data_IF_358952123803
#
_entry.id   IF_358952123803
#
_cell.length_a   1.000
_cell.length_b   1.000
_cell.length_c   1.000
_cell.angle_alpha   90.00
_cell.angle_beta   90.00
_cell.angle_gamma   90.00
#
_symmetry.space_group_name_H-M   'P 1'
#
loop_
_entity.id
_entity.type
_entity.pdbx_description
1 polymer ?
#
# COMPACT_ATOMS: atom_id res chain seq x y z
N UNK A 1 -17.60 5.10 5.85
CA UNK A 1 -19.06 4.82 4.82
C UNK A 1 -19.94 5.88 4.22
N UNK A 2 -19.70 7.09 4.92
CA UNK A 2 -20.52 7.98 4.18
C UNK A 2 -19.39 8.96 2.84
N UNK A 3 -18.08 8.85 3.00
CA UNK A 3 -17.11 9.22 1.72
C UNK A 3 -17.70 8.03 0.80
N UNK A 4 -17.95 6.57 0.93
CA UNK A 4 -18.03 5.17 -0.05
C UNK A 4 -19.38 5.44 -0.82
N UNK A 5 -20.36 5.91 -0.14
CA UNK A 5 -21.75 6.21 -0.49
C UNK A 5 -21.64 7.24 -1.86
N UNK A 6 -20.66 8.63 -1.30
CA UNK A 6 -20.49 9.79 -2.33
C UNK A 6 -19.69 9.45 -3.59
N UNK A 7 -18.87 8.57 -3.11
CA UNK A 7 -18.45 7.91 -4.36
C UNK A 7 -18.86 7.23 -5.38
N UNK A 8 -20.01 6.38 -4.78
CA UNK A 8 -20.70 5.37 -5.15
C UNK A 8 -19.82 4.52 -5.00
N UNK A 9 -18.98 4.00 -4.38
CA UNK A 9 -17.95 3.03 -4.61
C UNK A 9 -18.56 2.02 -3.49
N UNK A 10 -17.18 0.69 -3.12
CA UNK A 10 -17.42 -0.01 -2.48
C UNK A 10 -16.79 0.26 -0.39
N UNK A 11 -17.12 0.30 0.30
CA UNK A 11 -16.32 0.89 1.49
C UNK A 11 -15.03 0.57 1.70
N UNK A 12 -14.28 -0.42 1.11
CA UNK A 12 -12.94 -1.04 1.13
C UNK A 12 -12.63 -0.06 -0.13
N UNK A 13 -12.68 0.41 -0.70
CA UNK A 13 -12.19 1.40 -1.82
C UNK A 13 -11.65 2.89 -1.18
N UNK A 14 -12.45 3.11 -0.12
CA UNK A 14 -12.56 3.96 1.21
C UNK A 14 -11.30 3.55 2.01
N UNK A 15 -11.91 2.57 3.06
CA UNK A 15 -10.99 1.64 3.60
C UNK A 15 -9.18 1.02 3.74
N UNK A 16 -9.39 0.83 2.48
CA UNK A 16 -7.86 0.77 2.10
C UNK A 16 -6.79 2.19 1.77
N UNK A 17 -7.12 3.02 1.54
CA UNK A 17 -6.64 3.93 1.37
C UNK A 17 -6.32 4.86 2.91
N UNK A 18 -7.51 5.02 3.36
CA UNK A 18 -8.06 5.16 5.11
C UNK A 18 -6.08 4.52 5.95
N UNK A 19 -6.36 3.39 5.71
CA UNK A 19 -5.66 2.44 6.49
C UNK A 19 -4.33 2.81 6.05
N UNK A 20 -3.92 2.30 4.64
CA UNK A 20 -2.54 3.13 4.11
C UNK A 20 -1.68 4.53 4.67
N UNK A 21 -3.40 5.25 4.58
CA UNK A 21 -2.27 6.90 4.42
C UNK A 21 -2.72 7.00 6.24
N UNK A 22 -3.44 6.35 7.26
CA UNK A 22 -3.16 6.44 8.91
C UNK A 22 -1.94 5.67 9.28
N UNK A 23 -1.75 4.35 8.30
CA UNK A 23 -0.62 3.97 8.91
C UNK A 23 1.07 4.78 8.37
N UNK A 24 1.46 5.55 7.31
CA UNK A 24 1.70 6.64 7.13
C UNK A 24 2.02 7.86 8.56
N UNK A 25 1.29 8.30 8.55
CA UNK A 25 0.91 9.51 9.45
C UNK A 25 0.98 8.89 11.06
N UNK A 26 0.53 8.11 11.12
CA UNK A 26 0.86 7.37 12.47
C UNK A 26 2.83 6.99 12.17
N UNK A 27 3.28 6.59 11.24
CA UNK A 27 4.69 6.22 11.06
C UNK A 27 5.41 5.90 12.13
N UNK A 28 6.81 6.20 12.02
CA UNK A 28 8.04 6.38 13.13
C UNK A 28 7.22 7.43 14.31
N UNK A 29 5.65 7.49 14.19
CA UNK A 29 5.59 8.39 15.98
C UNK A 29 5.73 7.27 17.04
N UNK A 30 4.72 6.06 16.00
CA UNK A 30 4.43 4.58 17.04
C UNK A 30 4.66 3.18 16.46
N UNK A 31 5.06 2.44 17.19
CA UNK A 31 5.37 1.32 16.86
C UNK A 31 4.90 0.24 17.72
N UNK A 32 4.55 -1.18 16.93
CA UNK A 32 3.59 -2.18 17.81
C UNK A 32 4.77 -2.98 18.55
N UNK A 33 4.52 -3.61 19.66
CA UNK A 33 5.17 -4.45 20.08
C UNK A 33 4.42 -5.42 20.93
N UNK A 34 4.54 -6.93 20.48
CA UNK A 34 3.65 -8.11 21.26
C UNK A 34 4.21 -8.54 22.66
N UNK A 35 5.87 -8.70 22.35
CA UNK A 35 6.37 -8.98 23.58
C UNK A 35 7.73 -8.45 23.41
N UNK A 36 7.96 -8.39 24.54
CA UNK A 36 10.25 -7.70 24.11
C UNK A 36 11.10 -8.47 23.19
N UNK A 37 11.49 -7.59 22.31
CA UNK A 37 11.89 -8.54 20.83
C UNK A 37 11.26 -8.41 20.02
N UNK A 38 9.97 -8.60 19.83
CA UNK A 38 9.05 -8.25 18.81
C UNK A 38 8.41 -7.04 18.42
N UNK A 39 8.83 -6.10 17.80
CA UNK A 39 8.34 -4.91 17.25
C UNK A 39 7.72 -4.84 15.60
N UNK A 40 6.42 -4.02 15.51
CA UNK A 40 6.48 -4.55 14.00
C UNK A 40 6.06 -2.55 13.86
N UNK A 41 6.44 -2.08 13.04
CA UNK A 41 6.20 -0.63 12.02
C UNK A 41 4.76 -0.52 11.73
N UNK A 42 4.00 0.35 11.84
CA UNK A 42 2.90 0.46 11.62
C UNK A 42 2.27 0.12 9.87
N UNK A 43 3.07 0.59 9.25
CA UNK A 43 3.24 1.02 7.33
C UNK A 43 2.42 -0.14 6.80
N UNK A 44 1.31 0.07 6.33
CA UNK A 44 0.79 -1.21 5.46
C UNK A 44 1.10 -0.56 4.08
N UNK A 45 0.87 -1.77 3.05
CA UNK A 45 0.99 -1.41 1.75
C UNK A 45 -0.66 -2.27 1.21
N UNK A 46 -1.48 -1.46 1.06
CA UNK A 46 -2.71 -1.21 0.68
C UNK A 46 -3.00 -1.17 -0.78
N UNK A 47 -3.48 -2.65 -1.52
CA UNK A 47 -3.80 -2.46 -2.84
C UNK A 47 -5.56 -2.29 -3.25
N UNK A 48 -6.38 -1.73 -3.70
CA UNK A 48 -7.43 -1.75 -4.52
C UNK A 48 -7.56 -2.55 -5.57
N UNK A 49 -8.28 -3.92 -5.73
CA UNK A 49 -8.72 -4.40 -7.30
C UNK A 49 -9.91 -4.38 -7.49
N UNK A 50 -9.57 -3.92 -9.05
CA UNK A 50 -11.19 -3.74 -9.71
C UNK A 50 -11.21 -3.41 -10.61
N UNK A 51 -12.46 -3.50 -11.77
CA UNK A 51 -12.00 -2.98 -13.25
C UNK A 51 -12.20 -1.63 -13.24
N UNK A 52 -11.40 -1.54 -14.56
CA UNK A 52 -11.47 -0.04 -15.00
C UNK A 52 -13.27 0.37 -14.86
N UNK A 53 -13.09 1.64 -14.02
CA UNK A 53 -14.59 2.49 -14.05
C UNK A 53 -15.30 1.91 -12.79
N UNK A 54 -14.72 1.17 -12.18
CA UNK A 54 -14.73 0.72 -10.96
C UNK A 54 -15.24 1.76 -9.31
N UNK A 55 -15.45 2.76 -10.02
CA UNK A 55 -15.00 3.92 -8.22
C UNK A 55 -13.99 3.65 -7.79
N UNK A 56 -12.76 2.95 -7.96
CA UNK A 56 -11.75 2.92 -7.14
C UNK A 56 -10.88 4.06 -6.87
N UNK A 57 -10.78 5.19 -7.76
CA UNK A 57 -10.04 6.37 -6.96
C UNK A 57 -11.34 7.52 -6.80
N UNK A 58 -12.26 7.27 -6.63
CA UNK A 58 -13.23 7.93 -6.47
C UNK A 58 -13.48 7.37 -4.62
N UNK A 59 -13.62 6.35 -4.65
CA UNK A 59 -13.49 5.92 -3.08
C UNK A 59 -12.27 6.38 -2.46
N UNK A 60 -10.95 6.56 -3.53
CA UNK A 60 -9.80 6.92 -2.50
C UNK A 60 -9.65 8.24 -2.41
N UNK A 61 -9.98 9.46 -3.11
CA UNK A 61 -10.19 10.69 -3.46
C UNK A 61 -10.33 11.20 -1.86
N UNK A 62 -11.69 10.70 -1.17
CA UNK A 62 -12.10 11.03 0.13
C UNK A 62 -10.62 11.40 0.85
N UNK A 63 -9.67 10.38 0.76
CA UNK A 63 -8.66 10.16 1.81
C UNK A 63 -7.47 11.36 0.95
N UNK A 64 -7.06 10.44 -0.44
CA UNK A 64 -5.81 11.04 -0.91
C UNK A 64 -6.01 12.53 -1.16
N UNK A 65 -7.15 12.71 -1.92
CA UNK A 65 -7.80 14.02 -2.47
C UNK A 65 -7.62 15.21 -1.03
N UNK A 66 -8.95 14.52 -0.36
CA UNK A 66 -9.59 15.33 0.59
C UNK A 66 -8.81 15.59 1.75
N UNK A 67 -7.95 15.09 2.28
CA UNK A 67 -7.60 14.79 3.77
C UNK A 67 -5.86 15.21 3.77
N UNK A 68 -5.39 14.27 2.94
CA UNK A 68 -3.85 14.84 2.81
C UNK A 68 -3.14 16.04 2.37
N UNK A 69 -3.69 16.26 1.29
CA UNK A 69 -3.17 17.72 1.13
C UNK A 69 -2.90 18.92 2.15
N UNK A 70 -4.40 18.75 3.10
CA UNK A 70 -4.38 19.39 4.45
C UNK A 70 -3.29 18.77 5.88
N UNK A 71 -3.08 17.79 5.67
CA UNK A 71 -2.12 17.49 6.33
C UNK A 71 -1.06 17.66 6.13
N UNK A 72 -0.27 17.83 5.01
CA UNK A 72 0.85 18.22 4.47
C UNK A 72 1.13 19.64 4.56
N UNK A 73 0.18 20.26 3.85
CA UNK A 73 0.25 21.98 4.47
C UNK A 73 0.76 22.28 5.27
N UNK A 74 -0.36 21.41 6.65
CA UNK A 74 -0.06 22.03 7.95
C UNK A 74 1.45 21.08 8.64
N UNK A 75 1.84 20.03 7.71
CA UNK A 75 3.39 19.74 7.99
C UNK A 75 4.32 20.96 7.30
N UNK A 76 4.00 21.58 6.33
CA UNK A 76 5.00 22.82 5.93
C UNK A 76 4.89 23.87 6.28
N UNK A 77 3.93 24.07 7.14
CA UNK A 77 3.93 25.49 8.25
C UNK A 77 4.89 26.30 8.47
N UNK A 78 6.17 25.88 8.68
CA UNK A 78 7.45 26.43 9.41
C UNK A 78 7.88 26.20 8.22
N UNK A 79 8.45 25.90 7.31
CA UNK A 79 9.46 25.11 6.63
C UNK A 79 10.18 26.67 5.71
N UNK A 80 8.83 27.46 5.29
CA UNK A 80 9.56 28.87 4.74
C UNK A 80 10.69 29.40 6.01
N UNK A 81 10.03 29.41 7.00
CA UNK A 81 10.57 30.10 8.14
C UNK A 81 12.76 29.62 8.45
N UNK A 82 12.44 28.50 8.44
CA UNK A 82 13.35 27.13 8.50
C UNK A 82 14.54 27.62 7.01
N UNK A 83 13.97 27.92 5.43
CA UNK A 83 14.10 28.47 4.62
C UNK A 83 14.71 29.43 4.38
N UNK A 84 14.34 30.43 4.92
CA UNK A 84 14.64 31.74 5.02
C UNK A 84 16.06 31.89 5.80
N UNK A 85 15.74 31.00 7.41
CA UNK A 85 17.22 31.07 8.18
C UNK A 85 18.10 30.21 7.81
N UNK A 86 18.12 28.88 6.60
CA UNK A 86 19.15 28.57 6.39
C UNK A 86 19.71 29.21 5.15
N UNK A 87 18.90 30.27 4.52
CA UNK A 87 19.47 31.23 3.51
C UNK A 87 20.49 31.65 3.68
N UNK A 88 20.24 33.16 5.01
CA UNK A 88 20.69 34.06 5.80
C UNK A 88 21.90 33.22 5.87
N UNK A 89 21.78 32.17 6.78
CA UNK A 89 23.16 31.44 7.32
C UNK A 89 24.13 31.01 6.13
N UNK A 90 23.32 30.48 5.18
CA UNK A 90 24.10 30.12 4.15
C UNK A 90 25.12 31.58 3.04
N UNK A 91 24.46 32.55 3.02
CA UNK A 91 25.28 33.71 2.54
C UNK A 91 26.54 33.96 3.76
N UNK A 92 26.15 34.36 4.82
CA UNK A 92 27.25 34.38 5.84
C UNK A 92 28.23 33.19 5.55
N UNK A 93 27.90 32.51 5.33
CA UNK A 93 29.10 31.17 5.30
C UNK A 93 29.65 31.37 3.94
N UNK A 94 28.95 31.76 3.04
CA UNK A 94 29.77 32.01 1.56
C UNK A 94 30.98 33.15 1.67
N UNK A 95 30.49 34.31 2.41
CA UNK A 95 31.08 35.55 2.71
C UNK A 95 32.48 35.04 3.69
N UNK A 96 31.94 35.07 5.24
CA UNK A 96 33.17 34.28 5.38
C UNK A 96 34.35 33.05 4.66
N UNK A 97 33.65 32.47 3.91
CA UNK A 97 34.69 31.18 2.87
C UNK A 97 35.03 32.15 1.34
N UNK A 98 34.48 33.13 1.78
CA UNK A 98 35.51 34.25 0.48
C UNK A 98 36.28 35.54 0.61
N UNK A 99 35.87 35.53 2.04
CA UNK A 99 36.91 36.32 2.75
C UNK A 99 38.44 35.61 3.18
N UNK A 100 38.22 34.41 3.26
CA UNK A 100 39.36 33.52 3.77
C UNK A 100 39.42 32.58 2.55
N UNK A 101 39.10 32.72 1.42
CA UNK A 101 39.88 32.85 0.02
C UNK A 101 41.06 33.64 -0.18
N UNK A 102 40.51 34.83 0.17
CA UNK A 102 40.97 35.92 -0.52
C UNK A 102 43.07 36.67 0.33
N UNK A 103 42.35 35.90 1.85
CA UNK A 103 43.25 36.23 2.53
C UNK A 103 44.31 35.07 2.37
N UNK A 104 43.81 33.88 1.99
CA UNK A 104 44.82 32.67 1.58
C UNK A 104 45.86 33.37 0.55
N UNK A 105 45.13 33.75 -0.70
CA UNK A 105 45.93 34.55 -1.91
C UNK A 105 46.69 35.51 -1.31
N UNK A 106 45.98 36.39 -0.53
CA UNK A 106 47.03 37.47 0.12
C UNK A 106 48.60 37.20 0.46
N UNK A 107 48.40 36.06 1.54
CA UNK A 107 49.18 35.55 2.07
C UNK A 107 50.56 34.94 1.59
N UNK A 108 49.78 34.05 0.07
CA UNK A 108 50.91 33.19 -0.63
C UNK A 108 51.38 34.36 -1.45
N UNK A 109 50.81 35.68 -2.40
CA UNK A 109 51.33 36.43 -3.22
C UNK A 109 52.34 37.41 -2.11
N UNK A 110 52.89 37.19 -0.97
CA UNK A 110 53.19 38.71 -0.07
C UNK A 110 54.61 37.96 -0.22
N UNK A 111 55.57 37.92 -1.06
CA UNK A 111 57.14 37.67 -1.32
C UNK A 111 57.71 37.82 0.13
N UNK A 112 57.40 38.61 0.93
CA UNK A 112 58.79 39.24 2.18
C UNK A 112 58.40 39.01 3.61
N UNK A 113 57.22 37.94 3.87
CA UNK A 113 57.18 36.94 4.90
C UNK A 113 56.26 36.06 5.04
N UNK A 114 57.44 34.79 5.52
CA UNK A 114 56.84 33.40 5.64
C UNK A 114 55.62 33.55 6.77
N UNK A 115 54.78 34.37 6.56
CA UNK A 115 53.23 33.82 7.04
C UNK A 115 52.52 33.25 6.45
N UNK A 116 52.21 32.09 7.61
CA UNK A 116 51.13 30.85 7.24
C UNK A 116 50.03 31.15 6.92
N UNK A 117 49.17 30.83 5.71
CA UNK A 117 47.56 30.91 5.21
C UNK A 117 46.74 30.50 6.83
N UNK A 118 45.85 31.53 6.72
CA UNK A 118 45.11 31.16 7.75
C UNK A 118 44.41 30.33 7.74
N UNK A 119 44.21 29.14 8.81
CA UNK A 119 43.29 28.07 8.57
C UNK A 119 41.72 28.17 8.26
N UNK A 120 41.56 27.14 7.38
CA UNK A 120 39.77 27.68 6.97
C UNK A 120 38.89 27.67 8.11
N UNK A 121 38.06 28.77 7.54
CA UNK A 121 37.04 28.90 8.44
C UNK A 121 35.92 27.66 8.94
N UNK A 122 36.09 27.67 10.06
CA UNK A 122 35.19 25.72 10.52
C UNK A 122 34.23 25.93 9.67
N UNK A 123 33.65 25.24 9.23
CA UNK A 123 32.69 24.68 8.34
C UNK A 123 31.57 23.86 9.70
N UNK A 124 30.86 25.37 9.49
CA UNK A 124 29.13 25.25 9.84
C UNK A 124 28.37 23.55 10.01
N UNK A 125 29.16 22.12 9.99
CA UNK A 125 29.11 21.27 9.83
C UNK A 125 27.49 21.22 9.66
N UNK A 126 26.92 21.63 10.28
CA UNK A 126 24.79 22.20 11.04
C UNK A 126 24.47 22.52 9.77
N UNK A 127 24.87 23.53 8.82
CA UNK A 127 24.26 24.07 7.96
C UNK A 127 23.87 23.81 6.99
N UNK A 128 23.01 22.26 6.69
CA UNK A 128 22.30 21.63 6.27
C UNK A 128 20.86 22.55 5.61
N UNK A 129 20.90 22.00 4.17
CA UNK A 129 19.52 22.75 3.81
C UNK A 129 18.54 22.22 3.83
N UNK A 130 17.46 22.87 4.62
CA UNK A 130 16.60 21.99 5.22
C UNK A 130 15.11 21.77 4.12
N UNK A 131 14.96 20.32 3.77
CA UNK A 131 13.72 19.98 3.14
C UNK A 131 12.77 19.77 3.51
N UNK A 132 12.07 20.30 2.21
CA UNK A 132 10.32 20.18 2.76
C UNK A 132 10.04 19.14 2.84
N UNK A 133 8.84 18.86 4.04
CA UNK A 133 8.71 17.90 4.73
C UNK A 133 7.14 17.42 3.44
N UNK A 134 7.07 15.81 3.56
CA UNK A 134 6.50 15.67 2.52
C UNK A 134 5.75 14.50 2.86
N UNK A 135 4.18 14.32 2.85
CA UNK A 135 3.65 12.95 3.01
C UNK A 135 3.46 11.60 2.00
N UNK A 136 3.10 12.29 0.88
CA UNK A 136 2.51 11.68 -0.09
C UNK A 136 3.72 11.31 -1.29
N UNK A 137 4.04 10.47 -2.09
CA UNK A 137 4.70 10.65 -2.98
C UNK A 137 3.92 9.62 -4.43
N UNK A 138 4.39 9.97 -5.28
CA UNK A 138 3.89 9.32 -6.72
C UNK A 138 4.41 8.85 -7.33
N UNK A 139 5.89 9.46 -8.16
CA UNK A 139 6.92 9.40 -8.88
C UNK A 139 8.17 9.20 -8.72
N UNK A 140 8.98 8.96 -7.33
CA UNK A 140 10.18 8.86 -6.94
C UNK A 140 11.03 7.84 -7.11
N UNK A 141 12.19 7.94 -7.12
CA UNK A 141 13.47 7.05 -7.11
C UNK A 141 13.55 7.18 -5.77
N UNK A 142 13.94 5.33 -5.58
CA UNK A 142 14.53 4.54 -4.00
C UNK A 142 15.24 5.88 -3.65
N UNK A 143 16.56 6.31 -3.87
CA UNK A 143 17.53 7.25 -3.66
C UNK A 143 16.86 8.71 -3.13
N UNK A 144 15.83 9.18 -3.56
CA UNK A 144 14.91 10.28 -3.06
C UNK A 144 13.86 10.14 -2.03
N UNK A 145 13.39 8.89 -1.88
CA UNK A 145 12.97 8.00 -1.00
C UNK A 145 13.69 8.13 0.24
N UNK A 146 14.96 7.65 0.32
CA UNK A 146 16.08 7.44 1.25
C UNK A 146 16.15 9.14 1.90
N UNK A 147 16.48 9.86 0.52
CA UNK A 147 16.89 11.47 1.06
C UNK A 147 15.47 11.68 2.15
N UNK A 148 14.33 11.99 1.72
CA UNK A 148 13.35 12.49 1.93
C UNK A 148 12.93 12.35 3.48
N UNK A 149 13.39 10.72 3.72
CA UNK A 149 13.29 9.78 4.64
C UNK A 149 13.96 10.33 6.17
N UNK A 150 15.41 10.51 5.28
CA UNK A 150 16.59 11.39 6.58
C UNK A 150 16.08 13.07 6.79
N UNK A 151 15.29 13.48 5.82
CA UNK A 151 15.83 14.98 5.99
C UNK A 151 14.84 15.99 5.94
N UNK A 152 13.33 15.48 5.55
CA UNK A 152 12.42 15.92 5.46
C UNK A 152 10.76 15.36 6.38
N UNK A 153 10.77 14.29 6.65
CA UNK A 153 9.81 13.31 6.68
C UNK A 153 9.99 11.82 7.58
N UNK A 154 10.90 12.13 8.66
CA UNK A 154 11.54 11.27 9.38
C UNK A 154 10.56 10.02 10.31
N UNK A 155 9.08 10.25 10.13
CA UNK A 155 8.02 9.31 10.56
C UNK A 155 7.73 8.46 9.52
N UNK A 156 7.76 9.00 8.00
CA UNK A 156 7.80 8.13 6.76
C UNK A 156 7.18 8.56 5.82
N UNK A 157 6.59 7.80 4.65
CA UNK A 157 6.07 8.32 3.88
C UNK A 157 4.78 6.99 3.46
N UNK A 158 3.96 7.57 2.09
CA UNK A 158 2.79 7.19 1.82
C UNK A 158 3.25 6.99 -0.16
N UNK A 159 3.55 6.16 -0.79
CA UNK A 159 3.80 6.04 -2.09
C UNK A 159 2.10 5.24 -2.08
N UNK A 160 1.68 6.38 -3.05
CA UNK A 160 0.69 6.65 -3.94
C UNK A 160 0.70 5.79 -5.62
N UNK A 161 0.16 5.00 -5.80
CA UNK A 161 0.35 4.39 -7.20
C UNK A 161 -1.21 3.91 -7.92
N UNK A 162 -1.42 4.97 -8.83
CA UNK A 162 -2.91 4.66 -9.39
C UNK A 162 -3.21 3.27 -10.17
N UNK A 163 -2.27 2.87 -10.73
CA UNK A 163 -1.25 1.89 -11.11
C UNK A 163 0.01 1.17 -10.74
N UNK A 164 -0.56 0.91 -9.85
CA UNK A 164 0.79 -0.24 -8.71
C UNK A 164 0.99 -1.42 -9.89
N UNK A 165 0.27 -1.73 -10.75
CA UNK A 165 0.89 -3.02 -11.45
C UNK A 165 2.11 -2.56 -12.60
N UNK A 166 2.21 -1.53 -13.42
CA UNK A 166 3.03 -0.59 -13.78
C UNK A 166 4.67 -0.64 -12.73
N UNK A 167 4.35 0.00 -11.71
CA UNK A 167 5.30 -0.03 -10.52
C UNK A 167 6.08 -1.34 -10.18
N UNK A 168 5.02 -2.32 -10.22
CA UNK A 168 5.63 -3.39 -9.39
C UNK A 168 6.55 -4.35 -10.37
N UNK A 169 5.53 -4.07 -12.15
CA UNK A 169 6.41 -4.39 -13.22
C UNK A 169 7.49 -4.10 -13.89
N UNK A 170 7.89 -2.71 -13.36
CA UNK A 170 9.16 -1.65 -13.37
C UNK A 170 9.73 -2.08 -12.82
N UNK A 171 10.04 -1.96 -11.33
CA UNK A 171 11.29 -2.65 -10.57
C UNK A 171 11.85 -3.13 -10.58
N UNK A 172 11.71 -4.81 -11.35
CA UNK A 172 12.65 -5.85 -11.99
C UNK A 172 13.00 -5.30 -13.08
N UNK A 173 12.65 -3.94 -13.89
CA UNK A 173 12.97 -3.51 -15.08
C UNK A 173 14.61 -2.65 -15.55
N UNK A 174 14.64 -1.96 -13.80
CA UNK A 174 15.48 -0.85 -14.09
C UNK A 174 16.70 -1.52 -12.80
N UNK A 175 16.49 -2.07 -11.79
CA UNK A 175 17.16 -2.59 -11.18
C UNK A 175 17.29 -3.53 -10.13
N UNK A 176 17.70 -4.68 -9.46
CA UNK A 176 17.59 -5.27 -8.87
C UNK A 176 17.99 -4.97 -7.40
N UNK A 177 18.59 -3.98 -7.31
CA UNK A 177 18.69 -2.92 -5.90
C UNK A 177 17.90 -1.89 -5.08
N UNK A 178 16.87 -1.96 -6.23
CA UNK A 178 15.41 -1.11 -6.43
C UNK A 178 14.52 -1.88 -5.61
N UNK A 179 14.47 -3.30 -5.87
CA UNK A 179 13.64 -4.80 -5.04
C UNK A 179 13.81 -4.44 -3.64
N UNK A 180 14.89 -5.00 -3.54
CA UNK A 180 15.50 -5.31 -1.97
C UNK A 180 15.78 -3.89 -1.71
N UNK A 181 15.29 -2.98 -2.08
CA UNK A 181 15.23 -1.03 -1.18
C UNK A 181 13.72 -1.49 -1.09
N UNK A 182 12.64 -2.08 -1.79
CA UNK A 182 11.32 -1.82 -1.45
C UNK A 182 11.20 -2.49 0.16
N UNK A 183 11.49 -4.23 -0.64
CA UNK A 183 10.69 -5.18 0.12
C UNK A 183 11.63 -4.71 2.14
N UNK A 184 12.99 -3.68 1.82
CA UNK A 184 13.51 -3.27 2.79
C UNK A 184 12.34 -2.79 4.12
N UNK A 185 11.48 -1.53 2.30
CA UNK A 185 11.27 -0.45 3.47
C UNK A 185 9.74 -1.02 4.45
N UNK A 186 9.55 -2.07 4.31
CA UNK A 186 8.24 -3.00 4.77
C UNK A 186 8.70 -2.86 5.96
N UNK A 187 9.43 -3.00 6.31
CA UNK A 187 10.21 -3.60 7.94
C UNK A 187 10.94 -2.37 8.73
N UNK A 188 10.66 -1.04 8.41
CA UNK A 188 11.09 0.43 9.38
C UNK A 188 12.31 0.13 9.74
N UNK A 189 13.90 -0.73 8.90
CA UNK A 189 14.73 -0.95 9.68
C UNK A 189 15.81 -0.06 9.23
N UNK A 190 17.20 0.06 10.25
CA UNK A 190 18.31 0.78 9.20
C UNK A 190 18.55 0.63 7.45
N UNK A 191 18.52 1.57 6.97
CA UNK A 191 19.18 1.71 5.86
C UNK A 191 20.29 2.74 5.66
N UNK A 192 21.02 2.12 4.99
CA UNK A 192 22.36 2.91 3.98
C UNK A 192 22.36 2.76 2.91
N UNK A 193 22.06 4.09 2.31
CA UNK A 193 22.67 4.08 0.34
C UNK A 193 23.85 4.70 0.73
N UNK A 194 24.55 4.02 -0.32
CA UNK A 194 25.67 4.39 -0.26
C UNK A 194 26.01 4.33 -2.22
N UNK A 195 26.49 5.47 -2.60
CA UNK A 195 26.57 5.60 -4.40
C UNK A 195 27.84 6.25 -4.23
N UNK A 196 28.58 5.89 -5.34
CA UNK A 196 29.39 6.96 -6.12
C UNK A 196 29.37 8.53 -6.24
N UNK A 197 27.89 8.78 -6.51
CA UNK A 197 27.82 10.01 -6.60
C UNK A 197 27.05 11.10 -5.82
N UNK A 198 26.99 10.11 -4.65
CA UNK A 198 26.39 10.91 -3.29
C UNK A 198 27.96 10.79 -2.43
N UNK A 199 28.94 12.07 -2.59
CA UNK A 199 30.08 12.25 -1.65
C UNK A 199 29.55 12.18 -0.27
N UNK A 200 28.51 11.98 0.35
CA UNK A 200 28.48 11.39 1.93
C UNK A 200 26.87 10.27 1.65
N UNK A 201 27.42 9.46 2.57
CA UNK A 201 25.60 8.36 2.24
C UNK A 201 24.82 8.66 3.58
N UNK A 202 23.81 8.27 2.78
CA UNK A 202 22.54 8.49 3.40
C UNK A 202 22.21 7.34 3.95
N UNK A 203 21.79 7.87 5.60
CA UNK A 203 21.67 7.00 6.64
C UNK A 203 20.55 6.82 7.17
N UNK A 204 19.57 6.19 6.85
CA UNK A 204 17.78 6.37 6.96
C UNK A 204 18.23 5.22 8.76
N UNK A 205 17.56 5.83 9.49
CA UNK A 205 17.41 5.29 10.44
C UNK A 205 16.06 4.08 10.91
N UNK A 206 15.16 4.39 10.22
CA UNK A 206 14.10 3.87 10.15
C UNK A 206 13.59 3.93 8.31
N UNK A 207 14.04 3.01 7.46
CA UNK A 207 13.27 3.04 5.92
C UNK A 207 12.01 2.80 6.45
N UNK A 208 10.74 3.34 6.51
CA UNK A 208 9.36 2.97 6.52
C UNK A 208 8.39 3.60 5.64
N UNK A 209 7.85 2.74 4.43
CA UNK A 209 6.67 3.19 3.50
C UNK A 209 5.64 2.58 3.45
N UNK A 210 4.52 3.80 3.57
CA UNK A 210 3.46 2.71 3.63
C UNK A 210 3.02 3.05 1.91
N UNK A 211 2.41 1.69 1.62
CA UNK A 211 1.81 1.93 -0.48
C UNK A 211 0.12 1.82 -0.38
N UNK A 212 -0.03 3.05 -0.90
CA UNK A 212 -1.56 2.80 -1.21
C UNK A 212 -1.43 2.30 -3.18
N UNK A 213 -2.30 1.53 -3.50
CA UNK A 213 -2.52 1.49 -5.27
C UNK A 213 -3.44 0.95 -5.62
N UNK A 214 -3.58 1.19 -6.62
CA UNK A 214 -5.25 0.76 -7.68
C UNK A 214 -4.66 -0.28 -8.35
N UNK A 215 -5.14 -1.78 -9.09
CA UNK A 215 -4.91 -2.40 -10.35
C UNK A 215 -6.13 -3.06 -10.21
N UNK A 216 -5.86 -3.81 -11.83
CA UNK A 216 -7.07 -4.15 -12.71
C UNK A 216 -6.62 -6.06 -12.17
N UNK A 217 -8.05 -6.43 -12.31
CA UNK A 217 -7.34 -8.33 -12.50
C UNK A 217 -6.91 -8.62 -13.72
N UNK A 218 -7.37 -8.22 -14.34
CA UNK A 218 -6.32 -8.17 -16.26
C UNK A 218 -4.84 -8.22 -16.08
N UNK A 219 -4.33 -7.00 -14.86
CA UNK A 219 -3.03 -7.45 -14.17
C UNK A 219 -2.47 -8.11 -13.46
N UNK A 220 -3.14 -8.64 -12.62
CA UNK A 220 -2.82 -9.46 -11.37
C UNK A 220 -2.13 -10.37 -12.17
N UNK A 221 -2.27 -11.47 -12.91
CA UNK A 221 -1.47 -12.41 -13.89
C UNK A 221 -0.29 -12.07 -14.17
N UNK A 222 -0.12 -10.99 -14.48
CA UNK A 222 1.43 -10.44 -15.16
C UNK A 222 2.13 -9.88 -14.08
N UNK A 223 1.53 -9.38 -12.92
CA UNK A 223 2.20 -9.06 -11.61
C UNK A 223 2.59 -10.13 -10.71
N UNK A 224 1.91 -11.39 -10.78
CA UNK A 224 2.21 -12.61 -10.31
C UNK A 224 3.02 -13.86 -10.26
N UNK A 225 3.38 -13.78 -11.76
CA UNK A 225 4.19 -14.42 -13.00
C UNK A 225 5.49 -14.54 -12.14
N UNK A 226 5.65 -13.68 -11.56
CA UNK A 226 7.30 -13.26 -10.89
C UNK A 226 7.64 -14.24 -9.39
N UNK A 227 8.61 -14.38 -9.44
CA UNK A 227 9.31 -15.29 -8.27
C UNK A 227 8.68 -14.99 -7.17
N UNK A 228 8.29 -15.66 -6.10
CA UNK A 228 7.79 -15.15 -4.66
C UNK A 228 9.38 -15.32 -3.70
N UNK A 229 9.08 -13.64 -3.98
CA UNK A 229 10.34 -13.19 -2.50
C UNK A 229 9.57 -12.88 -1.28
N UNK A 230 8.42 -12.80 -1.34
CA UNK A 230 7.37 -11.95 -0.65
C UNK A 230 7.09 -10.76 -0.70
N UNK A 231 7.74 -9.72 -1.74
CA UNK A 231 7.24 -8.58 -2.21
C UNK A 231 5.70 -8.51 -2.01
N UNK A 232 4.73 -9.08 -2.75
CA UNK A 232 3.40 -9.39 -3.05
C UNK A 232 2.58 -10.27 -1.59
N UNK A 233 3.05 -11.03 -1.09
CA UNK A 233 2.70 -11.38 0.22
C UNK A 233 2.79 -10.64 1.05
N UNK A 234 3.30 -9.13 1.15
CA UNK A 234 3.33 -7.73 1.88
C UNK A 234 2.10 -6.97 2.18
N UNK A 235 1.39 -7.10 0.41
CA UNK A 235 0.30 -6.36 0.69
C UNK A 235 -0.94 -6.64 0.79
N UNK A 236 -1.72 -6.22 1.39
CA UNK A 236 -3.52 -5.91 2.05
C UNK A 236 -4.08 -5.42 0.78
N UNK A 237 -4.77 -7.04 0.46
CA UNK A 237 -5.44 -6.75 -0.73
C UNK A 237 -6.80 -6.39 -0.82
N UNK A 238 -7.49 -5.36 -1.54
CA UNK A 238 -9.27 -4.72 -1.23
C UNK A 238 -9.61 -5.46 -2.81
N UNK A 239 -10.25 -6.49 -2.52
CA UNK A 239 -10.81 -7.08 -3.54
C UNK A 239 -12.62 -7.37 -3.95
N UNK A 240 -13.59 -6.35 -3.45
CA UNK A 240 -14.56 -6.02 -3.08
C UNK A 240 -15.69 -6.62 -4.07
N UNK A 241 -16.85 -7.14 -4.49
CA UNK A 241 -17.94 -7.39 -5.56
C UNK A 241 -18.45 -5.46 -5.73
N UNK A 242 -18.60 -5.14 -6.85
CA UNK A 242 -18.88 -4.17 -6.98
C UNK A 242 -20.23 -3.59 -6.15
N UNK A 243 -20.88 -2.29 -6.03
CA UNK A 243 -21.81 -1.94 -5.81
C UNK A 243 -22.50 -1.09 -6.62
N UNK A 244 -23.89 -1.09 -6.75
CA UNK A 244 -24.77 -0.31 -7.65
C UNK A 244 -24.58 1.00 -7.85
N UNK A 245 -24.76 2.32 -8.72
CA UNK A 245 -24.42 3.42 -8.65
C UNK A 245 -25.77 3.94 -8.02
N UNK A 246 -25.53 4.51 -6.78
CA UNK A 246 -26.45 5.72 -6.60
C UNK A 246 -25.39 6.95 -6.36
N UNK A 247 -27.43 8.22 -6.62
CA UNK A 247 -27.15 9.18 -5.72
C UNK A 247 -27.10 9.69 -4.89
N UNK A 248 -25.75 10.76 -4.15
CA UNK A 248 -25.39 10.55 -3.00
C UNK A 248 -26.35 11.84 -2.49
N UNK A 249 -27.07 11.54 -1.31
CA UNK A 249 -27.54 12.28 -0.78
C UNK A 249 -26.96 12.95 0.24
N UNK A 250 -25.76 12.75 0.76
CA UNK A 250 -24.79 13.42 2.13
C UNK A 250 -23.80 13.61 1.49
N UNK A 251 -23.17 14.51 1.75
CA UNK A 251 -21.12 14.91 1.39
C UNK A 251 -20.67 14.64 2.85
N UNK A 252 -19.41 13.78 2.60
CA UNK A 252 -19.12 13.36 3.94
C UNK A 252 -18.21 14.04 4.72
N UNK A 253 -18.20 14.32 6.03
CA UNK A 253 -17.65 15.32 7.21
C UNK A 253 -15.92 15.21 7.09
N UNK A 254 -15.21 16.04 5.69
CA UNK A 254 -13.87 16.06 5.69
C UNK A 254 -13.22 16.38 6.63
N UNK A 255 -13.83 17.91 7.13
CA UNK A 255 -13.19 18.43 8.16
C UNK A 255 -13.02 17.59 9.98
N UNK A 256 -14.34 16.73 9.83
CA UNK A 256 -13.97 15.55 10.98
C UNK A 256 -12.57 14.48 11.11
N UNK A 257 -12.31 14.25 9.59
CA UNK A 257 -11.57 13.60 8.80
C UNK A 257 -10.14 13.75 9.02
N UNK A 258 -10.10 15.63 8.52
CA UNK A 258 -8.60 16.12 8.71
C UNK A 258 -8.34 16.40 10.18
N UNK A 259 -9.38 16.63 10.90
CA UNK A 259 -9.17 16.70 12.35
C UNK A 259 -8.34 15.89 13.18
N UNK A 260 -8.83 14.37 12.48
CA UNK A 260 -8.42 12.82 12.91
C UNK A 260 -7.18 12.75 12.59
N UNK A 261 -6.68 13.17 11.48
CA UNK A 261 -5.66 12.98 10.61
C UNK A 261 -4.33 13.80 11.80
N UNK A 262 -5.19 15.24 12.04
CA UNK A 262 -4.03 16.06 12.78
C UNK A 262 -3.57 15.30 14.10
N UNK A 263 -4.77 14.69 14.63
CA UNK A 263 -4.06 14.41 16.07
C UNK A 263 -3.47 13.20 15.66
N UNK A 264 -3.12 12.79 14.57
CA UNK A 264 -1.97 11.50 13.95
C UNK A 264 -0.46 12.19 13.71
N UNK A 265 -1.20 13.04 12.99
CA UNK A 265 0.34 13.63 12.59
C UNK A 265 0.98 14.46 14.02
N UNK A 266 0.31 14.71 15.04
CA UNK A 266 1.01 15.17 16.24
C UNK A 266 1.83 14.47 16.99
N UNK A 267 1.57 12.47 16.80
CA UNK A 267 2.14 11.99 17.47
C UNK A 267 3.62 12.15 17.67
N UNK A 268 4.24 12.59 18.86
CA UNK A 268 5.97 12.89 18.90
C UNK A 268 6.67 11.52 18.50
N UNK A 269 7.53 11.14 18.21
CA UNK A 269 8.81 10.70 18.20
C UNK A 269 9.90 11.24 19.74
N UNK A 270 10.07 9.74 20.23
CA UNK A 270 11.39 9.80 20.91
C UNK A 270 12.59 10.33 20.92
N UNK A 271 12.98 11.58 21.51
CA UNK A 271 14.44 11.98 21.56
C UNK A 271 15.57 10.70 21.42
N UNK A 272 16.62 10.78 20.54
CA UNK A 272 17.87 9.38 21.14
C UNK A 272 18.85 10.23 20.89
N UNK A 273 19.45 9.30 21.79
CA UNK A 273 21.03 10.22 22.41
C UNK A 273 21.59 10.65 21.38
N UNK A 274 21.63 9.80 20.35
CA UNK A 274 22.45 10.59 18.51
C UNK A 274 21.53 11.84 17.99
N UNK A 275 20.39 12.19 18.83
CA UNK A 275 19.86 13.22 18.07
C UNK A 275 18.68 13.04 16.93
N UNK A 276 18.87 11.66 16.94
CA UNK A 276 17.76 11.02 15.81
C UNK A 276 16.28 10.55 16.30
N UNK A 277 15.44 11.22 16.19
CA UNK A 277 14.10 10.88 16.49
C UNK A 277 13.74 9.09 16.51
N UNK A 278 13.35 8.38 17.07
CA UNK A 278 13.16 6.96 17.44
C UNK A 278 12.16 6.96 17.82
N UNK A 279 10.80 5.54 17.42
CA UNK A 279 9.88 5.19 17.23
C UNK A 279 9.64 4.65 18.62
N UNK A 280 8.31 5.28 19.65
CA UNK A 280 7.40 5.50 20.71
C UNK A 280 6.57 3.86 20.21
N UNK A 281 7.52 2.85 21.44
CA UNK A 281 6.53 1.64 21.65
C UNK A 281 5.66 1.46 22.20
N UNK A 282 4.48 0.81 21.14
CA UNK A 282 2.95 0.38 21.93
C UNK A 282 3.04 -0.50 22.13
N UNK A 283 3.08 -1.23 23.73
CA UNK A 283 2.71 -2.48 24.38
C UNK A 283 1.42 -3.34 23.73
N UNK A 284 1.03 -4.15 22.98
CA UNK A 284 0.09 -5.39 23.17
C UNK A 284 0.17 -5.58 24.67
N UNK A 285 -1.63 -5.33 24.81
CA UNK A 285 -1.96 -5.70 26.15
C UNK A 285 -2.12 -6.83 27.04
N UNK A 286 -1.27 -7.77 28.05
CA UNK A 286 -1.21 -8.91 28.14
C UNK A 286 -2.55 -10.00 28.77
N UNK A 287 -3.79 -9.11 27.96
CA UNK A 287 -4.51 -10.27 28.07
C UNK A 287 -5.64 -10.29 26.81
N UNK A 288 -4.71 -9.70 25.77
CA UNK A 288 -4.53 -10.17 24.42
C UNK A 288 -3.63 -11.15 23.66
N UNK A 289 -2.32 -11.53 24.32
CA UNK A 289 -1.46 -12.19 23.91
C UNK A 289 -1.89 -13.94 23.94
N UNK A 290 -3.19 -14.71 24.85
CA UNK A 290 -3.31 -15.50 24.59
C UNK A 290 -4.41 -15.59 22.73
N UNK A 291 -4.88 -14.86 22.47
CA UNK A 291 -5.63 -14.39 21.24
C UNK A 291 -4.59 -13.86 20.02
N UNK A 292 -3.36 -13.70 20.07
CA UNK A 292 -2.15 -13.59 19.51
C UNK A 292 -1.71 -15.19 19.61
N UNK A 293 -1.42 -15.60 20.07
CA UNK A 293 -1.18 -17.48 20.03
C UNK A 293 -2.14 -18.08 19.40
N UNK A 294 -3.21 -17.80 19.74
CA UNK A 294 -4.31 -18.73 18.92
C UNK A 294 -4.48 -18.36 17.82
N UNK A 295 -4.37 -16.90 16.74
CA UNK A 295 -3.67 -16.69 15.75
C UNK A 295 -2.70 -17.04 15.22
N UNK A 296 -1.80 -17.12 15.59
CA UNK A 296 -0.02 -17.46 15.38
C UNK A 296 -0.60 -19.10 14.75
N UNK A 297 -1.09 -19.67 15.75
CA UNK A 297 -1.23 -21.11 15.38
C UNK A 297 -2.20 -21.80 14.26
N UNK A 298 -3.46 -20.90 13.78
CA UNK A 298 -4.38 -21.06 13.08
C UNK A 298 -3.73 -20.52 11.71
N UNK A 299 -2.89 -19.75 11.75
CA UNK A 299 -2.25 -19.04 10.73
C UNK A 299 -0.86 -20.45 10.24
N UNK A 300 -0.15 -20.75 11.34
CA UNK A 300 0.96 -21.64 10.73
C UNK A 300 0.50 -22.86 10.31
N UNK A 301 -0.95 -23.18 11.27
CA UNK A 301 -1.55 -24.66 10.63
C UNK A 301 -2.26 -24.58 8.82
N UNK A 302 -2.89 -22.98 8.71
CA UNK A 302 -2.87 -22.95 6.99
C UNK A 302 -1.86 -22.97 5.88
N UNK A 303 -0.44 -22.34 6.78
CA UNK A 303 0.75 -22.16 6.39
C UNK A 303 0.90 -23.42 6.09
N UNK A 304 1.11 -24.38 6.73
CA UNK A 304 1.67 -26.17 6.02
C UNK A 304 1.30 -26.41 5.26
N UNK A 305 -0.48 -26.18 5.11
CA UNK A 305 -1.28 -26.69 4.03
C UNK A 305 -1.23 -25.88 2.44
N UNK A 306 -0.77 -24.86 2.39
CA UNK A 306 -0.50 -23.54 1.15
C UNK A 306 0.72 -23.78 0.72
N UNK A 307 0.76 -23.76 -0.44
CA UNK A 307 1.80 -23.58 -1.13
C UNK A 307 1.83 -22.11 -2.06
N UNK A 308 3.33 -21.76 -2.33
CA UNK A 308 3.66 -20.13 -2.91
C UNK A 308 3.31 -19.38 -2.10
N UNK A 309 2.36 -17.92 -3.45
CA UNK A 309 2.22 -16.76 -2.03
C UNK A 309 1.15 -16.77 -1.06
N UNK A 310 0.11 -18.31 -0.94
CA UNK A 310 -0.51 -17.97 -0.11
C UNK A 310 0.52 -18.61 1.12
N UNK A 311 1.02 -19.35 0.92
CA UNK A 311 2.41 -19.63 2.04
C UNK A 311 2.99 -18.47 2.65
N UNK A 312 3.55 -17.85 2.15
CA UNK A 312 4.18 -16.90 2.08
C UNK A 312 3.01 -15.57 2.70
N UNK A 313 1.84 -15.57 2.24
CA UNK A 313 0.82 -14.42 2.85
C UNK A 313 0.37 -15.19 4.47
N UNK A 314 0.13 -16.34 4.40
CA UNK A 314 0.10 -17.03 6.16
C UNK A 314 1.10 -16.37 6.90
N UNK A 315 2.22 -17.04 6.63
CA UNK A 315 3.65 -16.76 7.63
C UNK A 315 3.91 -15.09 7.52
N UNK A 316 3.28 -13.91 7.22
CA UNK A 316 3.23 -12.73 7.70
C UNK A 316 1.95 -11.95 8.28
N UNK A 317 0.67 -13.34 7.92
CA UNK A 317 -1.09 -12.49 8.29
C UNK A 317 -0.41 -11.99 10.28
N UNK A 318 0.51 -12.96 11.16
CA UNK A 318 0.88 -12.70 12.59
C UNK A 318 1.16 -10.69 12.53
N UNK A 319 2.12 -10.82 11.84
CA UNK A 319 2.93 -9.60 11.91
C UNK A 319 1.99 -8.40 11.48
N UNK A 320 0.91 -9.19 9.97
CA UNK A 320 -0.15 -7.75 9.79
C UNK A 320 -1.01 -7.54 10.95
N UNK A 321 -1.86 -8.06 11.58
CA UNK A 321 -2.28 -8.06 12.70
C UNK A 321 -1.83 -7.13 13.76
N UNK A 322 -0.65 -7.21 14.06
CA UNK A 322 0.16 -6.56 15.27
C UNK A 322 -0.51 -5.35 14.27
N UNK A 323 0.39 -5.20 13.52
CA UNK A 323 0.33 -3.47 12.28
C UNK A 323 -1.07 -3.26 12.43
N UNK A 324 -1.92 -3.57 12.13
CA UNK A 324 -3.38 -3.38 12.08
C UNK A 324 -3.77 -2.68 13.28
N UNK A 325 -3.37 -3.79 14.22
CA UNK A 325 -4.00 -3.37 15.56
C UNK A 325 -3.31 -2.25 16.43
N UNK A 326 -2.50 -1.79 16.06
CA UNK A 326 -1.81 -0.42 16.34
C UNK A 326 -2.66 0.52 15.52
N UNK A 327 -2.86 0.51 14.31
CA UNK A 327 -3.71 1.28 13.31
C UNK A 327 -4.69 1.88 13.29
N UNK A 328 -5.74 0.58 13.87
CA UNK A 328 -7.27 0.67 14.44
C UNK A 328 -7.38 1.46 15.49
N UNK A 329 -5.96 1.08 16.52
CA UNK A 329 -6.16 1.57 17.77
C UNK A 329 -6.17 3.12 18.28
N UNK A 330 -5.24 3.71 16.66
CA UNK A 330 -4.63 5.32 16.73
C UNK A 330 -6.25 5.51 15.97
N UNK A 331 -6.63 4.75 14.79
CA UNK A 331 -7.80 5.42 14.19
C UNK A 331 -9.02 5.44 15.27
N UNK A 332 -9.12 4.76 16.27
CA UNK A 332 -10.10 5.01 17.15
C UNK A 332 -10.05 6.51 18.05
N UNK A 333 -8.94 6.07 18.54
CA UNK A 333 -8.61 7.43 19.30
C UNK A 333 -8.84 9.04 18.65
N UNK A 334 -8.39 8.78 17.20
CA UNK A 334 -8.00 10.17 16.57
C UNK A 334 -9.46 10.40 16.04
N UNK A 335 -10.41 9.37 16.25
CA UNK A 335 -11.37 9.46 15.64
C UNK A 335 -12.77 10.43 16.68
N UNK A 336 -12.22 10.12 17.89
CA UNK A 336 -13.06 10.35 19.44
C UNK A 336 -13.13 12.04 19.12
N UNK A 337 -14.29 12.46 19.58
CA UNK A 337 -14.73 13.38 20.26
C UNK A 337 -13.79 13.83 21.63
N UNK A 338 -13.29 15.45 21.88
CA UNK A 338 -12.54 15.97 22.88
C UNK A 338 -11.18 15.15 22.90
N UNK A 339 -10.38 15.89 24.30
CA UNK A 339 -8.95 15.93 24.12
C UNK A 339 -8.33 14.82 25.08
N UNK A 340 -8.02 13.58 24.72
CA UNK A 340 -7.63 12.28 24.96
C UNK A 340 -6.44 12.29 24.86
N UNK A 341 -4.87 11.77 25.80
CA UNK A 341 -3.83 11.45 25.50
C UNK A 341 -3.71 10.52 24.71
N UNK A 342 -2.56 10.32 23.27
CA UNK A 342 -2.67 9.04 23.13
C UNK A 342 -2.49 7.69 23.81
N UNK A 343 -3.42 6.34 22.52
CA UNK A 343 -2.99 5.42 23.28
C UNK A 343 -1.59 4.64 24.06
N UNK A 344 -1.47 4.66 24.91
CA UNK A 344 0.04 4.03 25.24
C UNK A 344 -0.12 2.28 25.26
N UNK A 345 -0.68 1.79 25.42
CA UNK A 345 -1.41 0.05 25.16
C UNK A 345 -2.41 -0.21 23.97
N UNK A 346 -1.93 -1.45 22.56
CA UNK A 346 -2.90 -1.59 21.88
C UNK A 346 -4.02 -2.22 23.10
N UNK A 347 -5.50 -1.98 22.86
CA UNK A 347 -6.10 -2.94 23.48
C UNK A 347 -6.23 -4.39 22.84
N UNK A 348 -7.34 -5.40 23.51
CA UNK A 348 -7.29 -6.54 23.25
C UNK A 348 -8.52 -6.48 22.02
N UNK A 349 -9.46 -5.41 22.22
CA UNK A 349 -10.69 -4.95 21.12
C UNK A 349 -9.76 -4.31 20.17
N UNK A 350 -8.68 -3.70 20.17
CA UNK A 350 -7.97 -3.66 18.51
C UNK A 350 -7.33 -4.79 18.18
N UNK A 351 -6.44 -5.60 18.78
CA UNK A 351 -5.78 -6.83 18.63
C UNK A 351 -7.04 -7.66 17.59
N UNK A 352 -8.17 -8.07 18.38
CA UNK A 352 -9.19 -8.88 17.56
C UNK A 352 -9.97 -8.39 16.47
N UNK A 353 -10.03 -7.64 16.28
CA UNK A 353 -10.67 -6.56 14.96
C UNK A 353 -9.78 -6.63 14.12
N UNK A 354 -8.46 -6.60 14.47
CA UNK A 354 -7.47 -6.58 13.61
C UNK A 354 -7.46 -8.36 12.86
N UNK A 355 -7.52 -9.06 13.75
CA UNK A 355 -7.16 -10.62 13.35
C UNK A 355 -8.47 -11.33 12.50
N UNK A 356 -9.39 -10.39 13.03
CA UNK A 356 -11.03 -10.88 12.17
C UNK A 356 -10.69 -10.06 10.80
N UNK A 357 -10.66 -8.85 10.92
CA UNK A 357 -10.39 -8.53 9.55
C UNK A 357 -9.14 -9.17 8.67
N UNK A 358 -8.04 -9.62 9.43
CA UNK A 358 -6.97 -10.24 8.21
C UNK A 358 -7.81 -11.83 7.95
N UNK A 359 -8.36 -12.47 9.09
CA UNK A 359 -8.75 -13.52 9.10
C UNK A 359 -9.73 -13.85 7.90
N UNK A 360 -10.85 -12.87 8.21
CA UNK A 360 -11.95 -13.17 7.85
C UNK A 360 -12.35 -12.13 5.86
N UNK A 361 -11.31 -11.04 5.65
CA UNK A 361 -11.42 -10.63 4.95
C UNK A 361 -10.12 -10.94 4.01
N UNK A 362 -8.91 -10.16 4.66
CA UNK A 362 -7.47 -10.27 4.06
C UNK A 362 -7.23 -10.84 3.18
N UNK A 363 -7.03 -12.43 3.92
CA UNK A 363 -6.60 -13.43 3.59
C UNK A 363 -7.59 -13.97 2.49
N UNK A 364 -8.82 -14.37 2.55
CA UNK A 364 -9.67 -14.31 1.56
C UNK A 364 -9.45 -13.66 0.12
N UNK A 365 -9.22 -12.62 0.23
CA UNK A 365 -9.21 -11.30 -0.61
C UNK A 365 -7.69 -11.78 -1.28
N UNK A 366 -6.79 -12.41 -0.67
CA UNK A 366 -5.45 -12.62 -1.24
C UNK A 366 -5.58 -13.77 -1.64
N UNK A 367 -6.18 -15.01 -1.20
CA UNK A 367 -6.83 -16.02 -2.12
C UNK A 367 -7.64 -16.34 -3.11
N UNK A 368 -8.75 -14.69 -3.56
CA UNK A 368 -8.67 -14.80 -4.70
C UNK A 368 -8.21 -14.19 -5.42
N UNK A 369 -6.94 -12.67 -5.15
CA UNK A 369 -6.16 -12.46 -5.83
C UNK A 369 -4.99 -13.59 -6.24
N UNK A 370 -4.65 -14.50 -5.83
CA UNK A 370 -3.61 -15.34 -5.91
C UNK A 370 -4.23 -16.43 -6.87
N UNK A 371 -5.84 -16.98 -6.58
CA UNK A 371 -6.16 -17.67 -7.54
C UNK A 371 -6.67 -17.11 -9.17
N UNK A 372 -7.10 -16.09 -9.06
CA UNK A 372 -7.20 -15.74 -10.41
C UNK A 372 -5.97 -15.35 -11.00
N UNK A 373 -4.79 -14.88 -10.40
CA UNK A 373 -3.86 -14.86 -11.04
C UNK A 373 -3.27 -16.20 -11.53
N UNK A 374 -3.50 -17.38 -10.82
CA UNK A 374 -2.87 -18.48 -11.25
C UNK A 374 -3.81 -19.58 -12.67
N UNK A 375 -5.08 -18.68 -12.56
CA UNK A 375 -6.27 -19.04 -13.29
C UNK A 375 -5.50 -19.15 -15.18
N UNK A 376 -6.40 -20.42 -15.62
CA UNK A 376 -5.87 -20.36 -17.02
C UNK A 376 -6.83 -19.16 -17.95
N UNK A 377 -6.28 -18.98 -19.09
CA UNK A 377 -7.41 -18.12 -19.91
C UNK A 377 -8.46 -18.77 -20.22
N UNK A 378 -8.57 -20.01 -20.28
CA UNK A 378 -9.89 -20.83 -20.18
C UNK A 378 -10.72 -20.80 -18.61
N UNK A 379 -10.14 -20.70 -17.52
CA UNK A 379 -10.84 -20.52 -16.82
C UNK A 379 -11.36 -19.00 -16.21
N UNK A 380 -10.16 -18.12 -16.36
CA UNK A 380 -11.08 -16.59 -16.39
C UNK A 380 -12.35 -16.46 -17.43
N UNK A 381 -12.56 -17.54 -18.61
CA UNK A 381 -13.32 -17.09 -19.85
C UNK A 381 -14.81 -18.18 -19.04
N UNK A 382 -14.27 -19.35 -17.85
CA UNK A 382 -15.29 -19.67 -17.49
C UNK A 382 -15.96 -19.26 -16.32
N UNK A 383 -15.48 -18.26 -15.73
CA UNK A 383 -15.91 -17.24 -14.61
C UNK A 383 -16.94 -16.67 -15.20
N UNK A 384 -16.34 -15.41 -16.06
CA UNK A 384 -16.51 -14.82 -17.21
C UNK A 384 -18.74 -15.19 -17.57
N UNK A 385 -18.18 -16.12 -18.28
CA UNK A 385 -19.50 -16.68 -18.58
C UNK A 385 -20.40 -17.05 -17.42
N UNK A 386 -20.30 -17.74 -16.44
CA UNK A 386 -20.22 -18.31 -15.04
C UNK A 386 -21.07 -16.82 -14.97
N UNK A 387 -20.50 -15.64 -14.66
CA UNK A 387 -21.13 -14.30 -14.13
C UNK A 387 -22.03 -13.89 -15.04
N UNK A 388 -22.11 -13.94 -16.69
CA UNK A 388 -23.24 -13.67 -17.21
C UNK A 388 -24.67 -15.21 -17.28
N UNK A 389 -24.40 -16.22 -16.96
CA UNK A 389 -24.89 -17.10 -16.38
C UNK A 389 -26.01 -16.79 -15.46
N UNK A 390 -25.13 -16.47 -14.35
CA UNK A 390 -25.77 -16.12 -13.22
C UNK A 390 -26.67 -15.11 -13.18
N UNK A 391 -26.48 -13.94 -14.02
CA UNK A 391 -26.72 -12.80 -13.98
C UNK A 391 -27.92 -12.34 -15.16
N UNK A 392 -28.09 -13.30 -16.35
CA UNK A 392 -29.38 -12.77 -16.78
C UNK A 392 -30.15 -14.10 -16.98
N UNK A 393 -29.66 -15.31 -16.40
CA UNK A 393 -30.65 -16.66 -15.95
C UNK A 393 -31.20 -17.36 -17.26
N UNK A 394 -30.10 -17.50 -18.56
CA UNK A 394 -30.23 -18.03 -19.97
C UNK A 394 -30.46 -19.49 -19.76
N UNK A 395 -31.93 -19.89 -20.85
CA UNK A 395 -31.93 -21.19 -20.87
C UNK A 395 -31.06 -22.14 -21.05
N UNK A 396 -30.44 -21.78 -22.09
CA UNK A 396 -28.97 -22.37 -22.68
C UNK A 396 -27.87 -21.24 -23.47
N UNK A 397 -26.75 -21.75 -22.99
CA UNK A 397 -25.81 -21.01 -23.84
C UNK A 397 -25.36 -21.53 -25.15
N UNK A 398 -25.64 -20.31 -26.12
CA UNK A 398 -25.27 -20.31 -27.53
C UNK A 398 -24.16 -19.51 -27.95
N UNK A 399 -22.48 -20.89 -28.73
CA UNK A 399 -21.80 -20.10 -28.87
C UNK A 399 -21.82 -18.79 -29.55
N UNK A 400 -22.93 -19.00 -31.31
CA UNK A 400 -22.81 -18.03 -32.01
C UNK A 400 -24.00 -16.65 -31.38
N UNK A 401 -24.29 -16.76 -30.58
CA UNK A 401 -24.60 -15.84 -29.72
C UNK A 401 -23.90 -14.99 -28.86
N UNK A 402 -23.55 -15.59 -27.71
CA UNK A 402 -22.28 -15.33 -27.52
C UNK A 402 -21.27 -14.36 -28.37
N UNK A 403 -20.91 -14.91 -29.50
CA UNK A 403 -20.02 -14.60 -30.36
C UNK A 403 -20.23 -13.29 -31.26
N UNK A 404 -21.44 -13.11 -31.31
CA UNK A 404 -22.13 -11.73 -32.46
C UNK A 404 -22.74 -10.89 -31.30
N UNK A 405 -23.71 -11.06 -30.86
CA UNK A 405 -24.32 -10.38 -30.36
C UNK A 405 -24.19 -9.87 -28.15
N UNK A 406 -23.43 -10.94 -27.59
CA UNK A 406 -23.35 -10.41 -26.41
C UNK A 406 -21.77 -10.06 -25.84
N UNK A 407 -21.05 -10.72 -26.66
CA UNK A 407 -19.76 -10.14 -26.48
C UNK A 407 -19.18 -10.13 -25.67
N UNK A 408 -18.91 -11.35 -24.73
CA UNK A 408 -18.49 -11.38 -23.35
C UNK A 408 -16.94 -10.72 -23.50
N UNK A 409 -16.28 -10.10 -22.79
CA UNK A 409 -15.15 -9.51 -22.54
C UNK A 409 -14.18 -11.67 -22.69
N UNK A 410 -12.79 -11.43 -22.85
CA UNK A 410 -12.28 -12.39 -23.43
C UNK A 410 -12.89 -13.74 -23.87
N UNK A 411 -14.03 -13.71 -24.42
CA UNK A 411 -14.99 -15.24 -25.18
C UNK A 411 -15.83 -14.19 -26.39
N UNK A 412 -14.27 -13.71 -27.32
CA UNK A 412 -14.95 -12.99 -28.66
C UNK A 412 -14.60 -14.24 -30.24
N UNK A 413 -13.86 -15.60 -29.85
CA UNK A 413 -13.20 -16.60 -30.49
C UNK A 413 -14.43 -17.83 -29.36
N UNK A 414 -14.63 -18.80 -30.76
CA UNK A 414 -15.74 -19.79 -30.78
C UNK A 414 -14.84 -20.81 -30.00
N UNK A 415 -13.47 -20.95 -30.09
CA UNK A 415 -12.96 -21.77 -29.07
C UNK A 415 -12.94 -21.15 -28.08
N UNK A 416 -12.63 -20.05 -27.31
CA UNK A 416 -12.64 -19.43 -26.01
C UNK A 416 -14.23 -19.54 -25.13
N UNK A 417 -15.39 -19.64 -26.09
CA UNK A 417 -16.43 -19.49 -25.58
C UNK A 417 -16.58 -21.19 -25.17
N UNK A 418 -16.38 -22.35 -26.06
CA UNK A 418 -15.93 -23.81 -26.41
C UNK A 418 -15.03 -24.03 -24.65
N UNK A 419 -14.06 -23.90 -24.67
CA UNK A 419 -12.80 -24.25 -23.67
C UNK A 419 -13.97 -24.01 -22.54
N UNK A 420 -14.18 -22.17 -22.30
CA UNK A 420 -14.92 -21.76 -21.18
C UNK A 420 -16.39 -22.91 -20.35
N UNK A 421 -16.99 -23.20 -21.44
CA UNK A 421 -18.48 -23.94 -21.49
C UNK A 421 -17.86 -25.73 -21.21
N UNK A 422 -16.96 -26.42 -21.53
CA UNK A 422 -16.53 -27.41 -21.39
C UNK A 422 -15.69 -27.30 -19.72
N UNK A 423 -15.05 -26.34 -19.16
CA UNK A 423 -14.69 -25.79 -18.12
C UNK A 423 -16.09 -25.79 -17.00
N UNK A 424 -17.19 -25.17 -17.32
CA UNK A 424 -18.19 -25.50 -16.78
C UNK A 424 -19.27 -26.25 -16.62
N UNK A 425 -19.13 -26.95 -17.83
CA UNK A 425 -19.50 -28.56 -17.82
C UNK A 425 -18.77 -29.65 -16.32
N UNK A 426 -17.52 -29.26 -16.63
CA UNK A 426 -17.26 -29.92 -15.42
C UNK A 426 -17.23 -30.09 -14.34
N UNK A 427 -17.69 -28.65 -13.91
CA UNK A 427 -17.86 -28.55 -12.44
C UNK A 427 -19.54 -28.64 -12.52
N UNK A 428 -20.45 -28.73 -13.36
CA UNK A 428 -22.19 -29.15 -13.26
C UNK A 428 -22.98 -27.73 -13.35
N UNK A 429 -22.10 -26.69 -13.76
CA UNK A 429 -23.33 -25.54 -14.28
C UNK A 429 -24.07 -25.60 -15.52
N UNK A 430 -23.06 -26.47 -16.28
CA UNK A 430 -23.75 -26.76 -17.86
C UNK A 430 -23.84 -27.97 -17.80
N UNK A 431 -24.68 -28.50 -18.92
CA UNK A 431 -24.93 -29.30 -19.22
C UNK A 431 -24.18 -29.90 -20.69
N UNK A 432 -23.46 -31.29 -20.90
CA UNK A 432 -23.06 -31.37 -22.70
C UNK A 432 -23.68 -31.06 -23.58
N UNK A 433 -22.98 -30.41 -24.87
CA UNK A 433 -24.14 -29.98 -25.69
C UNK A 433 -24.69 -30.89 -26.14
N UNK A 434 -26.37 -30.47 -26.59
CA UNK A 434 -27.37 -31.79 -26.71
C UNK A 434 -26.57 -31.91 -28.41
N UNK A 435 -27.03 -33.29 -28.29
CA UNK A 435 -26.10 -34.38 -29.56
C UNK A 435 -27.40 -34.19 -30.87
N UNK A 436 -26.78 -34.01 -31.96
CA UNK A 436 -27.60 -34.08 -33.73
C UNK A 436 -28.48 -32.69 -33.94
N UNK A 437 -27.81 -31.90 -34.52
CA UNK A 437 -28.19 -31.49 -36.22
C UNK A 437 -27.81 -32.20 -36.69
N UNK A 438 -28.21 -31.82 -38.29
CA UNK A 438 -27.89 -32.58 -39.46
C UNK A 438 -26.24 -32.83 -39.66
N UNK A 439 -25.90 -34.00 -40.79
CA UNK A 439 -24.77 -34.41 -41.09
C UNK A 439 -23.65 -32.98 -41.23
N UNK A 440 -22.58 -32.82 -40.55
CA UNK A 440 -21.77 -31.48 -40.73
C UNK A 440 -21.65 -30.49 -39.85
N UNK A 441 -23.07 -30.12 -39.06
CA UNK A 441 -23.14 -29.14 -38.25
C UNK A 441 -23.42 -29.37 -36.68
N UNK A 442 -22.34 -29.19 -35.56
CA UNK A 442 -23.39 -30.16 -34.01
C UNK A 442 -24.15 -28.41 -34.21
N UNK A 443 -25.32 -28.45 -32.92
CA UNK A 443 -25.23 -27.39 -32.95
C UNK A 443 -24.92 -26.61 -31.48
N UNK A 444 -23.84 -25.96 -31.15
CA UNK A 444 -22.70 -25.57 -30.15
C UNK A 444 -23.92 -24.81 -29.32
N UNK A 445 -24.37 -25.43 -28.59
CA UNK A 445 -25.30 -25.04 -27.37
C UNK A 445 -25.29 -25.90 -26.63
N UNK A 446 -24.98 -25.16 -25.24
CA UNK A 446 -24.67 -25.94 -24.05
C UNK A 446 -25.99 -25.57 -22.84
N UNK A 447 -26.96 -27.07 -22.71
CA UNK A 447 -27.93 -26.20 -21.79
C UNK A 447 -27.51 -25.93 -20.44
N UNK A 448 -28.23 -25.08 -19.51
CA UNK A 448 -28.01 -25.17 -18.05
C UNK A 448 -28.33 -26.29 -17.13
N UNK A 449 -27.46 -26.37 -16.50
CA UNK A 449 -28.02 -27.50 -15.60
C UNK A 449 -29.22 -27.23 -14.66
N UNK A 450 -30.29 -27.50 -14.74
CA UNK A 450 -31.63 -27.53 -13.72
C UNK A 450 -30.97 -27.19 -12.17
N UNK A 451 -29.90 -27.81 -11.79
CA UNK A 451 -29.85 -27.76 -10.13
C UNK A 451 -28.77 -26.75 -10.15
N UNK A 452 -28.30 -25.81 -10.86
CA UNK A 452 -27.71 -24.77 -10.76
C UNK A 452 -28.60 -23.89 -10.24
N UNK A 453 -30.11 -23.91 -10.88
CA UNK A 453 -30.48 -22.67 -9.76
C UNK A 453 -31.05 -23.21 -8.23
N UNK A 454 -30.88 -24.61 -8.06
CA UNK A 454 -31.01 -24.89 -6.42
C UNK A 454 -29.68 -24.38 -5.87
N UNK A 455 -28.53 -24.14 -6.27
CA UNK A 455 -27.41 -24.14 -5.57
C UNK A 455 -26.93 -22.15 -5.83
N UNK A 456 -27.85 -21.26 -6.52
CA UNK A 456 -27.18 -20.36 -6.64
C UNK A 456 -28.55 -19.18 -6.12
N UNK A 457 -28.79 -18.61 -5.14
CA UNK A 457 -29.78 -17.83 -4.17
C UNK A 457 -30.07 -17.05 -5.62
#
# INVERSE_FOLDING_TARGET
VDAAKAAAAPTDYVAAPLLAAASAVIGNGRWAQAYPGWKEPPHLWCVSVGDSGGSKSPGADAVISGVLPTIEERMAGDFPDRRREWQAASEIAKARKEQWSQNVRDALNDKNKGTPPPPPPALDSDLVEPMAPQLVMHDVTHEQVALRLNNGSPKGLLMVRDELAGHLLGMNRYSEAARSFWLESYGGRPYRVDRVKLPIPINVHHLAVAWWGGTQPSRLAEIMGEADDGLLARHVWFWPEPVPFELPSKAPNMQWAIDAFERLRLLEMEPASDGQPTPIVVQLADDALPALRDFAREMSERQQDAGGLLNSAFGKARGLALRLSLVLEYLWWAGETGMRAPPTVITRRAFLAATMLVADYILPMAERVYGDAAASPSDRGAATLARWIAKTRPKEVHVRTLQRDVRLPGLGEAKAIHDAAHALVDVGWLLPPGGSGAPGRPRASYPINPVLWTMLP
#
